data_IF_405079800320
#
_entry.id   IF_405079800320
#
_cell.length_a   1.000
_cell.length_b   1.000
_cell.length_c   1.000
_cell.angle_alpha   90.00
_cell.angle_beta   90.00
_cell.angle_gamma   90.00
#
_symmetry.space_group_name_H-M   'P 1'
#
loop_
_entity.id
_entity.type
_entity.pdbx_description
1 polymer ?
#
# COMPACT_ATOMS: atom_id res chain seq x y z
N UNK A 1 39.83 -12.09 43.18
CA UNK A 1 39.98 -10.63 42.59
C UNK A 1 39.46 -10.10 41.16
N UNK A 2 37.99 -10.12 40.96
CA UNK A 2 37.18 -9.65 39.73
C UNK A 2 37.69 -8.62 38.69
N UNK A 3 38.29 -9.12 37.05
CA UNK A 3 39.19 -7.94 36.84
C UNK A 3 37.76 -7.21 36.10
N UNK A 4 37.61 -5.81 35.94
CA UNK A 4 36.16 -5.19 35.75
C UNK A 4 36.74 -4.57 34.48
N UNK A 5 36.31 -4.37 33.49
CA UNK A 5 36.66 -3.79 31.97
C UNK A 5 37.47 -2.45 32.54
N UNK A 6 38.31 -2.06 31.67
CA UNK A 6 38.90 -0.71 31.54
C UNK A 6 37.88 0.50 30.51
N UNK A 7 38.44 1.60 31.20
CA UNK A 7 37.93 2.90 30.09
C UNK A 7 38.18 2.47 28.52
N UNK A 8 38.91 1.75 28.29
CA UNK A 8 39.99 1.87 26.99
C UNK A 8 39.03 1.03 26.22
N UNK A 9 38.39 -0.17 26.62
CA UNK A 9 37.78 -1.57 26.24
C UNK A 9 36.41 -0.27 26.27
N UNK A 10 35.89 0.11 26.90
CA UNK A 10 34.07 1.00 26.61
C UNK A 10 34.51 2.11 25.80
N UNK A 11 35.49 2.69 25.56
CA UNK A 11 35.90 3.91 24.68
C UNK A 11 35.50 2.99 23.32
N UNK A 12 36.53 2.13 23.13
CA UNK A 12 36.44 1.60 21.85
C UNK A 12 35.19 1.03 21.32
N UNK A 13 34.11 0.41 22.21
CA UNK A 13 32.85 0.19 21.67
C UNK A 13 31.79 0.85 22.11
N UNK A 14 31.72 2.44 22.36
CA UNK A 14 31.25 3.73 22.07
C UNK A 14 31.63 4.03 20.68
N UNK A 15 33.32 4.43 20.16
CA UNK A 15 33.33 4.49 18.97
C UNK A 15 32.97 3.61 17.97
N UNK A 16 32.73 2.58 18.11
CA UNK A 16 32.62 1.73 16.73
C UNK A 16 30.95 1.61 17.07
N UNK A 17 29.82 1.72 18.21
CA UNK A 17 28.80 1.83 17.72
C UNK A 17 28.68 3.39 17.35
N UNK A 18 29.02 4.80 17.51
CA UNK A 18 28.82 5.68 16.83
C UNK A 18 28.97 5.66 15.52
N UNK A 19 29.89 4.96 14.99
CA UNK A 19 30.13 4.83 13.34
C UNK A 19 28.91 4.07 12.78
N UNK A 20 28.49 3.07 13.39
CA UNK A 20 27.59 1.54 13.11
C UNK A 20 26.21 2.81 13.01
N UNK A 21 25.85 3.92 13.96
CA UNK A 21 24.55 4.84 13.82
C UNK A 21 24.61 5.36 13.03
N UNK A 22 25.58 6.10 12.45
CA UNK A 22 25.29 7.28 11.22
C UNK A 22 25.34 6.30 10.06
N UNK A 23 25.14 4.74 9.74
CA UNK A 23 25.03 4.24 8.38
C UNK A 23 23.75 3.34 8.71
N UNK A 24 23.12 3.24 10.03
CA UNK A 24 21.49 2.77 10.15
C UNK A 24 20.41 3.79 9.85
N UNK A 25 20.93 4.95 10.86
CA UNK A 25 19.98 5.83 10.53
C UNK A 25 18.78 6.23 9.12
N UNK A 26 19.50 6.79 7.62
CA UNK A 26 19.12 6.78 6.59
C UNK A 26 18.70 5.52 5.80
N UNK A 27 19.16 4.39 6.44
CA UNK A 27 18.65 3.31 5.46
C UNK A 27 17.63 2.75 6.12
N UNK A 28 17.63 2.94 7.01
CA UNK A 28 16.15 2.71 8.10
C UNK A 28 14.98 3.70 7.52
N UNK A 29 15.03 4.53 6.85
CA UNK A 29 14.02 5.43 6.72
C UNK A 29 13.91 4.93 5.16
N UNK A 30 14.83 5.26 4.41
CA UNK A 30 14.79 4.92 3.08
C UNK A 30 14.08 3.13 2.97
N UNK A 31 14.39 2.47 3.64
CA UNK A 31 13.80 1.11 3.85
C UNK A 31 12.09 1.14 4.17
N UNK A 32 11.66 1.79 5.02
CA UNK A 32 10.37 2.13 5.86
C UNK A 32 9.92 3.25 4.68
N UNK A 33 10.48 3.85 4.05
CA UNK A 33 9.54 4.62 2.79
C UNK A 33 8.48 3.63 1.66
N UNK A 34 10.01 2.98 1.54
CA UNK A 34 9.69 1.89 0.56
C UNK A 34 8.45 1.05 0.97
N UNK A 35 8.88 0.26 1.64
CA UNK A 35 7.79 -0.60 2.70
C UNK A 35 5.97 0.01 2.31
N UNK A 36 6.08 1.11 2.64
CA UNK A 36 4.57 2.02 2.52
C UNK A 36 4.73 2.27 1.30
N UNK A 37 5.26 2.57 0.16
CA UNK A 37 4.97 2.32 -0.97
C UNK A 37 4.65 1.15 -1.99
N UNK A 38 5.14 0.23 -1.51
CA UNK A 38 4.90 -1.07 -1.84
C UNK A 38 3.51 -1.77 -1.29
N UNK A 39 3.36 -1.14 0.19
CA UNK A 39 1.82 -1.52 1.23
C UNK A 39 1.00 -1.16 0.06
N UNK A 40 0.62 0.49 0.05
CA UNK A 40 0.19 0.89 -1.24
C UNK A 40 -0.52 0.40 -2.18
N UNK A 41 0.61 -0.05 -3.18
CA UNK A 41 0.66 -0.27 -4.62
C UNK A 41 -0.24 -1.57 -4.55
N UNK A 42 0.47 -2.66 -3.03
CA UNK A 42 -0.35 -3.84 -3.30
C UNK A 42 -1.92 -3.63 -2.68
N UNK A 43 -2.55 -2.63 -1.64
CA UNK A 43 -3.77 -2.16 -1.49
C UNK A 43 -4.40 -1.77 -2.77
N UNK A 44 -4.02 -0.53 -3.49
CA UNK A 44 -4.50 -0.88 -4.88
C UNK A 44 -4.75 -1.58 -5.47
N UNK A 45 -3.85 -2.60 -6.12
CA UNK A 45 -4.18 -3.70 -6.52
C UNK A 45 -5.14 -4.51 -6.09
N UNK A 46 -5.25 -4.65 -4.74
CA UNK A 46 -6.43 -5.59 -3.98
C UNK A 46 -7.68 -4.95 -4.52
N UNK A 47 -7.76 -3.73 -4.35
CA UNK A 47 -9.29 -2.73 -4.78
C UNK A 47 -9.56 -2.87 -6.12
N UNK A 48 -8.56 -2.86 -7.26
CA UNK A 48 -8.29 -3.51 -8.84
C UNK A 48 -9.35 -4.74 -8.77
N UNK A 49 -8.58 -5.73 -7.84
CA UNK A 49 -8.63 -7.17 -8.21
C UNK A 49 -10.28 -7.22 -7.34
N UNK A 50 -10.73 -6.52 -6.51
CA UNK A 50 -12.13 -6.74 -5.91
C UNK A 50 -13.03 -5.77 -7.05
N UNK A 51 -12.82 -5.02 -8.19
CA UNK A 51 -13.24 -4.07 -8.70
C UNK A 51 -13.49 -5.52 -10.03
N UNK A 52 -12.71 -5.73 -10.23
CA UNK A 52 -12.51 -7.15 -11.28
C UNK A 52 -13.67 -7.84 -10.85
N UNK A 53 -13.57 -8.83 -9.89
CA UNK A 53 -14.31 -9.40 -9.20
C UNK A 53 -16.42 -9.05 -9.31
N UNK A 54 -16.09 -7.97 -8.94
CA UNK A 54 -17.38 -6.95 -8.81
C UNK A 54 -17.67 -6.93 -10.34
N UNK A 55 -16.91 -6.75 -11.26
CA UNK A 55 -17.42 -6.71 -12.81
C UNK A 55 -17.28 -7.73 -13.23
N UNK A 56 -17.10 -9.25 -12.98
CA UNK A 56 -17.33 -10.30 -13.38
C UNK A 56 -18.49 -11.21 -12.89
N UNK A 57 -19.10 -10.25 -11.89
CA UNK A 57 -20.42 -10.38 -11.41
C UNK A 57 -21.77 -9.50 -11.77
N UNK A 58 -21.04 -8.71 -12.17
CA UNK A 58 -22.26 -7.55 -12.73
C UNK A 58 -21.58 -7.28 -14.13
N UNK A 59 -21.60 -8.41 -15.38
CA UNK A 59 -20.84 -8.51 -16.70
C UNK A 59 -22.02 -7.47 -17.63
N UNK A 60 -23.33 -7.76 -17.41
CA UNK A 60 -24.44 -6.52 -18.18
C UNK A 60 -24.24 -5.35 -17.74
N UNK A 61 -23.31 -4.68 -16.58
CA UNK A 61 -23.33 -3.20 -16.26
C UNK A 61 -21.46 -2.60 -16.81
N UNK A 62 -21.25 -3.67 -17.10
CA UNK A 62 -19.90 -3.41 -17.89
C UNK A 62 -19.99 -2.52 -19.42
N UNK A 63 -19.33 -1.56 -19.36
CA UNK A 63 -18.71 -0.17 -20.10
C UNK A 63 -19.10 -1.00 -21.55
N UNK A 64 -19.55 -0.09 -22.46
CA UNK A 64 -19.18 -0.69 -23.85
C UNK A 64 -18.38 -0.30 -24.60
N UNK A 65 -17.59 -0.22 -25.24
CA UNK A 65 -16.29 -0.05 -26.27
C UNK A 65 -17.02 1.76 -26.26
N UNK A 66 -15.44 2.16 -25.39
CA UNK A 66 -15.25 3.69 -25.78
C UNK A 66 -16.12 4.16 -24.11
N UNK A 67 -16.97 3.72 -23.82
CA UNK A 67 -17.96 4.06 -22.17
C UNK A 67 -16.92 3.79 -21.12
N UNK A 68 -17.58 4.79 -20.38
CA UNK A 68 -16.61 4.76 -18.93
C UNK A 68 -17.48 4.47 -17.48
N UNK A 69 -17.71 3.20 -17.26
CA UNK A 69 -18.55 3.44 -15.75
C UNK A 69 -17.58 3.42 -14.66
N UNK A 70 -18.21 4.52 -13.60
CA UNK A 70 -17.60 4.42 -12.30
C UNK A 70 -17.96 3.81 -11.21
N UNK A 71 -17.83 3.19 -10.36
CA UNK A 71 -18.04 2.84 -9.10
C UNK A 71 -17.20 3.10 -8.29
N UNK A 72 -17.93 2.75 -6.54
CA UNK A 72 -16.81 3.51 -5.62
C UNK A 72 -16.30 2.52 -4.83
N UNK A 73 -15.40 2.65 -3.75
CA UNK A 73 -14.66 1.68 -3.22
C UNK A 73 -15.81 1.21 -1.74
N UNK A 74 -17.33 2.34 -1.33
CA UNK A 74 -17.96 1.83 -1.06
C UNK A 74 -18.69 0.68 -1.16
N UNK A 75 -19.17 0.40 -2.67
CA UNK A 75 -19.95 -0.24 -3.42
C UNK A 75 -19.06 -1.82 -2.82
N UNK A 76 -17.40 -1.77 -3.51
CA UNK A 76 -16.99 -3.07 -3.12
C UNK A 76 -17.01 -3.28 -1.71
N UNK A 77 -17.37 -2.80 -0.93
CA UNK A 77 -16.88 -2.91 0.51
C UNK A 77 -18.49 -3.54 0.98
N UNK A 78 -19.50 -3.25 0.13
CA UNK A 78 -20.76 -3.35 0.81
C UNK A 78 -21.05 -4.93 -0.24
N UNK A 79 -20.16 -4.96 -1.38
CA UNK A 79 -20.30 -6.64 -1.87
C UNK A 79 -19.58 -7.37 -1.23
N UNK A 80 -18.73 -6.81 -0.05
CA UNK A 80 -17.65 -8.02 0.67
C UNK A 80 -16.79 -8.65 -0.34
N UNK A 81 -16.46 -8.08 -1.05
CA UNK A 81 -15.51 -7.63 -1.95
C UNK A 81 -13.92 -7.32 -1.49
N UNK A 82 -14.08 -6.23 -0.97
CA UNK A 82 -12.90 -5.55 -0.03
C UNK A 82 -13.26 -5.49 1.62
N UNK A 83 -12.32 -5.16 2.42
CA UNK A 83 -12.42 -4.94 3.57
C UNK A 83 -12.53 -3.88 4.10
N UNK A 84 -13.31 -3.95 5.00
CA UNK A 84 -14.35 -2.23 5.57
C UNK A 84 -13.67 -1.36 6.33
N UNK A 85 -12.62 -2.20 6.65
CA UNK A 85 -11.32 -1.10 7.48
C UNK A 85 -10.13 -0.94 6.74
N UNK A 86 -10.28 -1.24 5.29
CA UNK A 86 -8.98 -0.96 4.40
C UNK A 86 -8.16 0.16 4.82
N UNK A 87 -6.67 0.38 4.94
CA UNK A 87 -5.86 1.67 5.42
C UNK A 87 -5.03 2.08 4.22
N UNK A 88 -4.82 3.16 3.75
CA UNK A 88 -4.09 3.72 3.47
C UNK A 88 -2.17 3.73 4.37
N UNK A 89 -1.29 2.57 4.05
CA UNK A 89 -0.39 2.83 4.72
C UNK A 89 1.11 3.80 4.80
N UNK A 90 0.56 4.54 3.62
CA UNK A 90 1.34 6.00 4.22
C UNK A 90 0.33 6.82 4.53
N UNK A 91 -0.79 7.23 4.83
CA UNK A 91 -1.28 8.42 5.51
C UNK A 91 -1.94 7.39 6.90
N UNK A 92 -1.65 6.17 7.26
CA UNK A 92 -2.05 5.21 8.38
C UNK A 92 -3.96 5.55 8.30
N UNK A 93 -4.44 6.21 7.04
CA UNK A 93 -5.60 6.70 7.51
C UNK A 93 -6.57 5.70 6.69
N UNK A 94 -8.07 5.35 6.89
CA UNK A 94 -8.57 4.59 6.15
C UNK A 94 -9.11 5.04 4.76
N UNK A 95 -9.00 4.67 3.33
CA UNK A 95 -9.19 4.74 2.45
C UNK A 95 -10.82 5.11 2.51
N UNK A 96 -11.08 6.07 1.72
CA UNK A 96 -12.02 6.89 1.68
C UNK A 96 -13.31 6.06 0.66
N UNK A 97 -14.45 6.29 1.24
CA UNK A 97 -15.79 5.51 0.75
C UNK A 97 -15.73 5.61 -0.87
N UNK A 98 -15.78 6.69 -0.68
CA UNK A 98 -16.15 7.69 -2.14
C UNK A 98 -14.89 7.81 -3.30
N UNK A 99 -13.55 7.01 -2.78
CA UNK A 99 -12.19 6.79 -3.60
C UNK A 99 -13.30 5.57 -4.93
N UNK A 100 -13.26 6.29 -6.67
CA UNK A 100 -13.59 6.36 -7.25
C UNK A 100 -12.60 4.76 -8.05
N UNK A 101 -13.29 3.90 -8.91
CA UNK A 101 -12.70 2.85 -9.27
C UNK A 101 -13.00 3.60 -11.23
N UNK A 102 -12.39 3.29 -11.64
CA UNK A 102 -13.23 4.05 -13.23
C UNK A 102 -13.06 2.35 -14.09
N UNK A 103 -13.97 1.75 -14.53
CA UNK A 103 -13.96 1.01 -15.42
C UNK A 103 -14.43 0.93 -17.18
N UNK A 104 -13.28 0.86 -17.91
CA UNK A 104 -13.42 1.04 -19.10
C UNK A 104 -12.95 0.08 -20.02
N UNK A 105 -13.73 0.04 -21.12
CA UNK A 105 -13.32 -0.93 -22.36
C UNK A 105 -12.87 -0.76 -23.43
N UNK A 106 -11.40 -1.00 -23.44
CA UNK A 106 -10.50 -0.89 -24.58
C UNK A 106 -10.80 -1.76 -25.58
N UNK A 107 -11.61 -1.86 -26.12
CA UNK A 107 -11.98 -2.95 -27.82
C UNK A 107 -11.97 -4.40 -27.35
N UNK A 108 -12.52 -4.45 -26.11
CA UNK A 108 -12.91 -5.84 -25.63
C UNK A 108 -12.18 -6.38 -24.41
N UNK A 109 -10.93 -5.43 -23.76
CA UNK A 109 -10.42 -5.12 -22.64
C UNK A 109 -10.62 -4.35 -22.01
N UNK A 110 -11.38 -5.25 -20.55
CA UNK A 110 -11.85 -4.28 -19.73
C UNK A 110 -10.29 -4.02 -18.73
N UNK A 111 -10.63 -2.42 -18.80
CA UNK A 111 -9.29 -2.05 -17.33
C UNK A 111 -10.12 -1.32 -16.39
N UNK A 112 -9.30 -1.65 -15.54
CA UNK A 112 -9.81 -1.13 -14.14
C UNK A 112 -8.64 -0.28 -13.21
N UNK A 113 -9.27 1.00 -13.53
CA UNK A 113 -8.20 1.90 -12.48
C UNK A 113 -8.61 2.86 -11.52
N UNK A 114 -8.18 2.59 -10.42
CA UNK A 114 -8.41 3.98 -9.06
C UNK A 114 -8.27 4.98 -9.83
N UNK A 115 -9.20 6.07 -9.25
CA UNK A 115 -9.65 7.45 -9.21
C UNK A 115 -9.22 8.21 -8.25
N UNK A 116 -8.28 9.06 -7.89
CA UNK A 116 -8.32 9.80 -6.84
C UNK A 116 -8.62 11.21 -7.22
#
# INVERSE_FOLDING_TARGET
>A
MKKGFTLIELMAVVIVLGVLALFVVPTIDKTMKQIREDGYEEQINNIKTAAKNWGADHIPELPAVGEDLYITLLDLKQAGLVDKDITNPKTKEKFPDDLQIKITNDNGKIKYEVVD
#
